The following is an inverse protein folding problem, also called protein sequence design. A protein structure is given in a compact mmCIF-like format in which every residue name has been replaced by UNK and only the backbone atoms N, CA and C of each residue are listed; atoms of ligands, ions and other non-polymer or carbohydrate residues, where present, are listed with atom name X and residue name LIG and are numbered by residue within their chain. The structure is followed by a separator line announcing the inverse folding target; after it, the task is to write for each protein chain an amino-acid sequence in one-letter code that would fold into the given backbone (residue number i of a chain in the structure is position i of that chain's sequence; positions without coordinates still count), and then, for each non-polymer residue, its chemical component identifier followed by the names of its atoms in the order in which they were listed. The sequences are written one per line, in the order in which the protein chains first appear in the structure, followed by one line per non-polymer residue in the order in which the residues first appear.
data_IF_841346721528
#
_entry.id   IF_841346721528
#
_cell.length_a   1.000
_cell.length_b   1.000
_cell.length_c   1.000
_cell.angle_alpha   90.00
_cell.angle_beta   90.00
_cell.angle_gamma   90.00
#
_symmetry.space_group_name_H-M   'P 1'
#
loop_
_entity.id
_entity.type
_entity.pdbx_description
1 polymer ?
#
# COMPACT_ATOMS: atom_id res chain seq x y z
N UNK A 1 -8.05 15.09 15.00
CA UNK A 1 -9.33 16.08 15.55
C UNK A 1 -10.89 15.40 15.66
N UNK A 2 -11.27 16.25 16.21
CA UNK A 2 -12.93 15.94 16.67
C UNK A 2 -13.95 16.49 16.04
N UNK A 3 -14.73 15.96 14.74
CA UNK A 3 -15.82 16.10 13.74
C UNK A 3 -16.91 15.69 14.00
N UNK A 4 -18.15 16.44 14.33
CA UNK A 4 -19.30 15.70 14.56
C UNK A 4 -19.36 14.84 15.44
N UNK A 5 -18.20 14.62 16.59
CA UNK A 5 -18.89 13.81 17.74
C UNK A 5 -17.98 11.73 17.24
N UNK A 6 -17.08 12.15 15.82
CA UNK A 6 -16.57 11.31 15.07
C UNK A 6 -15.01 11.63 15.25
N UNK A 7 -14.03 11.06 15.67
CA UNK A 7 -12.60 11.20 15.62
C UNK A 7 -12.04 10.56 14.44
N UNK A 8 -10.86 11.62 13.83
CA UNK A 8 -10.05 11.47 12.70
C UNK A 8 -8.74 11.47 12.83
N UNK A 9 -8.23 11.09 12.50
CA UNK A 9 -6.57 11.17 12.35
C UNK A 9 -6.21 12.13 11.35
N UNK A 10 -4.90 13.17 11.36
CA UNK A 10 -4.23 13.84 10.73
C UNK A 10 -3.23 14.05 10.42
N UNK A 11 -2.00 14.31 9.72
CA UNK A 11 -0.52 14.05 9.82
C UNK A 11 -0.09 14.65 11.10
N UNK A 12 1.07 14.32 11.31
CA UNK A 12 1.65 14.68 12.65
C UNK A 12 2.36 16.00 12.49
N UNK A 13 2.57 16.36 11.50
CA UNK A 13 2.53 18.00 10.99
C UNK A 13 1.93 19.09 11.39
N UNK A 14 0.74 18.73 11.84
CA UNK A 14 -0.72 19.63 11.77
C UNK A 14 -0.55 19.85 13.26
N UNK A 15 0.26 18.97 13.69
CA UNK A 15 0.03 18.36 15.57
C UNK A 15 0.51 20.15 16.10
N UNK A 16 -0.70 20.96 16.80
CA UNK A 16 -0.30 22.26 17.45
C UNK A 16 -1.12 23.77 16.11
N UNK A 17 -1.55 23.06 14.97
CA UNK A 17 -1.34 24.07 14.05
C UNK A 17 -3.67 23.82 14.00
N UNK A 18 -4.10 25.06 13.68
CA UNK A 18 -5.46 25.11 13.20
C UNK A 18 -5.68 25.09 11.58
N UNK A 19 -6.37 23.55 11.56
CA UNK A 19 -7.38 23.08 10.77
C UNK A 19 -8.50 23.05 10.58
N UNK A 20 -8.92 23.77 9.25
CA UNK A 20 -10.29 23.96 8.67
C UNK A 20 -10.57 22.56 8.03
N UNK A 21 -11.88 22.08 8.62
CA UNK A 21 -12.85 21.06 7.92
C UNK A 21 -13.90 21.63 7.64
N UNK A 22 -14.00 21.16 6.16
CA UNK A 22 -15.50 21.03 5.22
C UNK A 22 -16.56 19.99 5.30
N UNK A 23 -17.40 20.02 5.65
CA UNK A 23 -18.31 19.00 5.55
C UNK A 23 -19.37 18.89 4.21
N UNK A 24 -19.26 18.02 4.02
CA UNK A 24 -19.41 17.41 3.02
C UNK A 24 -20.76 16.20 2.68
N UNK A 25 -21.16 15.89 1.90
CA UNK A 25 -22.63 14.95 2.28
C UNK A 25 -21.99 13.43 2.36
N UNK A 26 -20.58 12.99 1.64
CA UNK A 26 -20.35 11.83 1.73
C UNK A 26 -18.52 11.58 2.57
N UNK A 27 -17.91 13.08 2.07
CA UNK A 27 -16.48 12.84 2.98
C UNK A 27 -16.45 14.89 3.57
N UNK A 28 -15.39 14.49 4.27
CA UNK A 28 -14.72 15.59 4.84
C UNK A 28 -13.30 16.21 4.35
N UNK A 29 -13.05 17.16 4.37
CA UNK A 29 -11.64 17.74 3.73
C UNK A 29 -11.61 18.35 4.73
N UNK A 30 -10.04 18.06 5.28
CA UNK A 30 -9.14 19.09 5.93
C UNK A 30 -8.04 20.06 5.11
N UNK A 31 -8.28 21.16 5.90
CA UNK A 31 -7.54 22.26 5.02
C UNK A 31 -6.62 22.59 5.84
N UNK A 32 -5.48 23.21 5.33
CA UNK A 32 -4.50 24.66 6.43
C UNK A 32 -3.87 25.55 5.62
N UNK A 33 -3.19 26.12 5.71
CA UNK A 33 -3.13 27.50 4.90
C UNK A 33 -3.23 27.51 3.80
N UNK A 34 -4.51 27.56 3.98
CA UNK A 34 -5.91 27.43 2.43
C UNK A 34 -5.65 26.66 1.45
N UNK A 35 -4.60 25.56 1.79
CA UNK A 35 -4.35 24.47 0.90
C UNK A 35 -5.40 22.89 1.68
N UNK A 36 -6.07 22.51 0.32
CA UNK A 36 -6.64 20.90 0.84
C UNK A 36 -5.31 19.85 1.16
N UNK A 37 -5.54 19.24 2.92
CA UNK A 37 -4.47 18.58 2.74
C UNK A 37 -4.45 17.17 2.61
N UNK A 38 -6.30 16.55 2.97
CA UNK A 38 -6.44 15.13 2.99
C UNK A 38 -7.79 15.03 3.12
N UNK A 39 -8.34 14.72 2.45
CA UNK A 39 -10.13 13.92 2.13
C UNK A 39 -10.22 12.68 2.88
N UNK A 40 -11.14 12.81 3.49
CA UNK A 40 -11.70 11.52 4.43
C UNK A 40 -12.97 11.29 4.41
N UNK A 41 -13.88 9.65 4.39
CA UNK A 41 -14.81 9.90 4.40
C UNK A 41 -15.98 9.90 5.40
N UNK A 42 -16.99 10.82 5.33
CA UNK A 42 -17.53 11.10 6.10
C UNK A 42 -18.34 9.62 7.53
N UNK A 43 -17.92 9.57 8.68
CA UNK A 43 -18.39 8.94 9.45
C UNK A 43 -20.09 9.32 9.83
N UNK A 44 -20.75 8.06 9.95
CA UNK A 44 -22.28 8.45 10.09
C UNK A 44 -22.29 8.25 11.60
N UNK A 45 -23.11 8.66 12.25
CA UNK A 45 -23.43 8.45 14.10
C UNK A 45 -22.41 9.11 14.91
N UNK A 46 -22.19 8.36 16.17
CA UNK A 46 -21.17 9.17 17.01
C UNK A 46 -20.60 8.53 17.81
N UNK A 47 -19.25 8.52 18.09
CA UNK A 47 -18.45 8.09 18.52
C UNK A 47 -17.38 7.05 18.16
N UNK A 48 -17.88 6.91 16.33
CA UNK A 48 -16.82 6.22 15.13
C UNK A 48 -15.53 7.20 15.56
N UNK A 49 -15.01 6.52 14.38
CA UNK A 49 -12.87 6.58 14.30
C UNK A 49 -12.50 6.47 13.02
N UNK A 50 -11.83 7.19 12.71
CA UNK A 50 -10.78 6.76 11.30
C UNK A 50 -9.69 7.42 11.53
N UNK A 51 -8.79 6.24 11.71
CA UNK A 51 -7.39 6.17 11.50
C UNK A 51 -6.58 5.70 10.17
N UNK A 52 -6.05 6.68 10.10
CA UNK A 52 -5.42 6.47 9.24
C UNK A 52 -3.59 6.22 9.68
N UNK A 53 -3.32 4.86 9.69
CA UNK A 53 -1.83 4.19 10.53
C UNK A 53 -0.92 5.10 9.86
N UNK A 54 -0.76 5.78 8.67
CA UNK A 54 0.45 6.38 8.09
C UNK A 54 0.63 7.76 8.78
N UNK A 55 -0.29 8.30 9.70
CA UNK A 55 0.34 9.57 10.58
C UNK A 55 0.57 8.86 11.75
N UNK A 56 0.43 7.54 12.33
CA UNK A 56 0.85 7.44 13.66
C UNK A 56 2.20 6.32 13.75
N UNK A 57 2.45 5.90 12.68
CA UNK A 57 3.23 4.50 12.81
C UNK A 57 4.93 4.90 12.62
N UNK A 58 5.34 6.31 12.65
CA UNK A 58 6.72 6.62 12.96
C UNK A 58 7.22 6.75 14.50
N UNK A 59 5.88 6.95 15.09
CA UNK A 59 5.73 6.97 16.73
C UNK A 59 5.94 5.85 17.25
N UNK A 60 5.03 4.79 16.17
CA UNK A 60 5.54 3.43 16.71
C UNK A 60 5.98 2.47 16.51
N UNK A 61 6.98 3.07 15.26
CA UNK A 61 8.12 1.92 15.36
C UNK A 61 9.22 2.04 16.13
N UNK A 62 9.49 3.34 16.72
CA UNK A 62 9.90 3.85 17.90
C UNK A 62 9.57 3.00 19.12
N UNK A 63 8.49 2.46 18.91
CA UNK A 63 7.84 2.72 20.59
C UNK A 63 7.12 0.83 20.72
N UNK A 64 7.84 0.01 20.18
CA UNK A 64 6.64 -0.64 19.87
C UNK A 64 6.13 -2.00 20.55
N UNK A 65 6.19 -1.34 22.13
CA UNK A 65 5.57 -2.09 23.33
C UNK A 65 4.52 -1.09 23.27
N UNK A 66 4.04 0.35 23.11
CA UNK A 66 2.61 1.09 22.40
C UNK A 66 1.23 0.35 22.17
N UNK A 67 1.82 -0.34 21.05
CA UNK A 67 1.17 -1.76 19.92
C UNK A 67 0.36 -2.51 20.93
N UNK A 68 0.63 -3.10 21.34
CA UNK A 68 0.01 -3.83 22.47
C UNK A 68 -1.79 -3.72 22.69
N UNK A 69 -1.89 -2.64 22.73
CA UNK A 69 -2.86 -2.17 23.54
C UNK A 69 -3.46 -0.74 23.68
N UNK A 70 -2.81 -0.02 22.07
CA UNK A 70 -3.12 0.78 21.43
C UNK A 70 -4.65 0.53 21.05
N UNK A 71 -5.21 2.09 21.43
CA UNK A 71 -7.03 2.38 21.16
C UNK A 71 -7.29 1.73 20.01
N UNK A 72 -6.32 2.30 19.35
CA UNK A 72 -7.02 2.08 17.45
C UNK A 72 -6.20 0.98 17.10
N UNK A 73 -6.06 -0.10 17.51
CA UNK A 73 -5.36 -1.35 16.66
C UNK A 73 -6.15 -1.74 15.34
N UNK A 74 -7.53 -2.05 15.57
CA UNK A 74 -8.19 -2.45 14.54
C UNK A 74 -8.31 -1.43 13.28
N UNK A 75 -7.60 -0.45 13.54
CA UNK A 75 -7.68 0.58 12.12
C UNK A 75 -6.02 0.31 11.76
N UNK A 76 -5.43 -0.20 12.20
CA UNK A 76 -3.78 -0.56 12.12
C UNK A 76 -3.43 -2.12 11.12
N UNK A 77 -5.14 -2.38 10.41
CA UNK A 77 -5.16 -3.15 9.41
C UNK A 77 -5.42 -2.67 8.09
N UNK A 78 -4.67 -2.29 7.72
CA UNK A 78 -5.35 -1.77 6.38
C UNK A 78 -6.63 -2.96 5.29
N UNK A 79 -5.80 -3.89 5.09
CA UNK A 79 -6.71 -5.07 4.55
C UNK A 79 -6.58 -6.39 5.23
N UNK A 80 -7.53 -7.03 5.11
CA UNK A 80 -7.11 -8.63 5.89
C UNK A 80 -5.73 -9.38 5.68
N UNK A 81 -5.41 -9.21 4.58
CA UNK A 81 -3.87 -9.90 4.51
C UNK A 81 -3.37 -9.08 5.61
N UNK A 82 -3.06 -8.47 6.23
CA UNK A 82 -2.26 -7.06 6.96
C UNK A 82 -2.25 -8.11 8.30
N UNK A 83 -3.81 -8.17 9.05
CA UNK A 83 -4.41 -8.73 9.90
C UNK A 83 -4.03 -10.32 10.14
N UNK A 84 -4.07 -11.40 8.77
CA UNK A 84 -3.64 -12.17 8.67
C UNK A 84 -2.51 -13.16 8.98
N UNK A 85 -1.50 -11.75 8.68
CA UNK A 85 0.17 -11.77 8.47
C UNK A 85 0.60 -11.51 9.94
N UNK A 86 -0.29 -10.52 10.58
CA UNK A 86 0.03 -10.11 12.47
C UNK A 86 -0.06 -11.44 12.94
N UNK A 87 -1.50 -12.45 12.97
CA UNK A 87 -1.94 -13.30 13.36
C UNK A 87 -0.75 -14.24 13.26
N UNK A 88 -0.57 -14.46 12.13
CA UNK A 88 0.19 -15.43 11.88
C UNK A 88 1.92 -15.25 12.64
N UNK A 89 2.36 -13.52 12.54
CA UNK A 89 3.61 -13.26 13.39
C UNK A 89 3.43 -13.21 14.54
N UNK A 90 2.03 -13.11 15.61
CA UNK A 90 2.23 -13.75 16.77
C UNK A 90 2.23 -15.05 17.14
N UNK A 91 2.02 -15.85 16.56
CA UNK A 91 1.66 -17.23 16.78
C UNK A 91 3.44 -17.91 16.41
N UNK A 92 4.27 -17.30 15.68
CA UNK A 92 5.60 -17.48 15.23
C UNK A 92 6.87 -17.24 16.31
N UNK A 93 6.29 -15.90 16.56
CA UNK A 93 7.65 -14.99 17.69
C UNK A 93 7.30 -14.90 18.78
N UNK A 94 5.91 -14.95 18.99
CA UNK A 94 4.99 -14.32 20.04
C UNK A 94 4.81 -12.67 20.05
N UNK A 95 3.80 -12.08 21.03
CA UNK A 95 3.68 -10.85 21.29
C UNK A 95 4.36 -9.98 20.53
N UNK A 96 5.46 -9.81 22.00
CA UNK A 96 6.41 -8.79 21.70
C UNK A 96 7.11 -8.75 20.13
N UNK A 97 7.51 -9.82 19.57
CA UNK A 97 8.52 -9.43 18.73
C UNK A 97 7.70 -9.36 17.22
N UNK A 98 6.02 -10.33 17.68
CA UNK A 98 5.13 -9.50 16.38
C UNK A 98 5.19 -8.36 16.01
N UNK A 99 4.61 -7.52 17.08
CA UNK A 99 4.77 -5.74 17.02
C UNK A 99 5.40 -5.22 16.38
N UNK A 100 6.67 -5.65 17.06
CA UNK A 100 7.92 -5.13 16.13
C UNK A 100 7.89 -5.54 14.48
N UNK A 101 7.76 -6.66 14.45
CA UNK A 101 7.86 -7.18 12.56
C UNK A 101 6.70 -6.37 12.11
N UNK A 102 5.53 -6.24 12.48
CA UNK A 102 4.42 -5.93 12.41
C UNK A 102 4.42 -4.44 11.85
N UNK A 103 4.68 -3.44 12.54
CA UNK A 103 4.95 -2.07 12.58
C UNK A 103 6.32 -1.56 11.69
N UNK A 104 7.23 -2.67 11.34
CA UNK A 104 8.18 -2.53 10.07
C UNK A 104 7.60 -3.08 8.97
N UNK A 105 6.78 -3.82 8.72
CA UNK A 105 6.05 -4.33 7.72
C UNK A 105 4.88 -2.99 7.29
N UNK A 106 4.64 -2.58 8.35
CA UNK A 106 3.14 -1.23 8.32
C UNK A 106 3.85 -0.44 8.03
N UNK A 107 5.13 0.58 8.57
CA UNK A 107 6.29 1.77 8.13
C UNK A 107 6.88 1.14 6.43
N UNK A 108 6.86 0.00 6.28
CA UNK A 108 7.40 -0.53 4.45
C UNK A 108 6.03 0.05 3.91
N UNK A 109 4.66 -0.24 4.43
CA UNK A 109 3.60 0.03 3.36
C UNK A 109 3.54 1.61 3.45
N UNK A 110 3.95 2.17 4.58
CA UNK A 110 3.44 3.34 4.41
C UNK A 110 4.59 4.70 3.47
N UNK A 111 6.27 4.21 3.59
CA UNK A 111 7.05 4.52 2.60
C UNK A 111 7.03 4.48 1.43
N UNK A 112 7.13 2.99 0.78
CA UNK A 112 6.79 2.55 -0.02
C UNK A 112 5.55 2.74 -0.95
N UNK A 113 4.40 1.52 -1.28
CA UNK A 113 3.47 1.06 -1.48
C UNK A 113 2.89 0.25 -0.70
N UNK A 114 1.44 0.12 -0.51
CA UNK A 114 0.47 -0.37 0.41
C UNK A 114 0.50 -1.76 -0.49
N UNK A 115 -0.29 -1.53 -1.96
CA UNK A 115 -0.60 -2.30 -2.49
C UNK A 115 0.46 -3.74 -2.81
N UNK A 116 1.94 -3.26 -3.20
CA UNK A 116 2.96 -4.05 -3.45
C UNK A 116 2.89 -4.87 -1.82
N UNK A 117 2.89 -4.13 -0.90
CA UNK A 117 3.07 -4.72 0.72
C UNK A 117 1.91 -5.93 0.93
N UNK A 118 0.79 -5.44 0.32
CA UNK A 118 -0.20 -6.03 -0.02
C UNK A 118 -0.19 -7.69 -0.54
N UNK A 119 0.34 -7.58 -1.78
CA UNK A 119 0.30 -8.48 -2.46
C UNK A 119 1.55 -9.45 -2.41
N UNK A 120 2.98 -8.95 -1.54
CA UNK A 120 3.56 -9.68 -1.16
C UNK A 120 2.86 -10.59 0.50
N UNK A 121 2.31 -10.22 1.05
CA UNK A 121 1.62 -10.77 2.56
C UNK A 121 0.78 -11.57 1.35
N UNK A 122 -0.35 -11.29 0.73
CA UNK A 122 -1.23 -12.44 0.11
C UNK A 122 -0.62 -13.87 -0.54
N UNK A 123 0.79 -13.32 -0.96
CA UNK A 123 1.59 -14.66 -1.47
C UNK A 123 2.64 -15.41 -0.16
N UNK A 124 2.63 -14.73 0.43
CA UNK A 124 2.99 -15.72 1.58
C UNK A 124 2.33 -15.92 2.74
N UNK A 125 1.33 -15.32 3.02
CA UNK A 125 0.39 -16.01 3.88
C UNK A 125 -0.35 -17.94 3.03
N UNK A 126 -0.89 -17.30 1.55
CA UNK A 126 -1.07 -18.65 0.70
C UNK A 126 0.15 -19.53 0.77
N UNK A 127 1.58 -19.55 0.33
CA UNK A 127 2.45 -20.24 0.04
C UNK A 127 3.54 -20.36 1.29
N UNK A 128 3.48 -19.64 2.29
CA UNK A 128 4.83 -19.79 3.18
C UNK A 128 4.38 -20.24 4.52
N UNK A 129 4.98 -20.98 5.22
CA UNK A 129 4.62 -21.21 6.61
C UNK A 129 5.44 -20.35 7.53
N UNK A 130 6.29 -19.13 7.11
CA UNK A 130 6.95 -18.54 8.07
C UNK A 130 6.66 -17.04 7.49
N UNK A 131 6.29 -15.74 7.89
CA UNK A 131 6.64 -14.96 7.66
C UNK A 131 7.19 -14.00 7.99
N UNK A 132 8.46 -13.04 8.01
CA UNK A 132 8.95 -12.49 8.79
C UNK A 132 9.28 -11.06 7.93
N UNK A 133 9.34 -9.85 8.24
CA UNK A 133 9.87 -8.58 7.61
C UNK A 133 11.28 -8.78 7.01
N UNK A 134 11.75 -9.34 6.66
CA UNK A 134 13.36 -9.39 5.40
C UNK A 134 12.61 -10.01 4.40
N UNK A 135 11.78 -11.45 4.42
CA UNK A 135 11.19 -11.85 2.97
C UNK A 135 10.59 -11.01 2.93
N UNK A 136 9.51 -10.02 3.45
CA UNK A 136 8.52 -9.07 2.82
C UNK A 136 8.94 -7.68 2.11
N UNK A 137 9.96 -7.53 2.85
CA UNK A 137 11.06 -6.36 2.16
C UNK A 137 11.70 -6.84 1.21
N UNK A 138 12.07 -7.70 0.73
CA UNK A 138 12.89 -8.68 -0.68
C UNK A 138 11.53 -8.35 -1.23
N UNK A 139 10.62 -9.18 -1.00
CA UNK A 139 9.61 -8.73 -2.32
C UNK A 139 8.99 -8.66 -2.69
N UNK A 140 8.82 -6.93 -1.96
CA UNK A 140 8.53 -5.79 -2.36
C UNK A 140 9.30 -4.85 -3.45
N UNK A 141 10.71 -5.29 -2.53
CA UNK A 141 11.86 -4.36 -3.60
C UNK A 141 11.89 -5.17 -4.73
N UNK A 142 12.07 -6.59 -4.94
CA UNK A 142 12.18 -7.53 -6.37
C UNK A 142 10.65 -7.04 -7.52
N UNK A 143 9.89 -6.75 -6.87
CA UNK A 143 8.71 -6.52 -7.77
C UNK A 143 8.71 -5.03 -8.24
N UNK A 144 9.77 -4.15 -7.32
CA UNK A 144 9.82 -3.20 -7.65
C UNK A 144 11.04 -2.68 -9.07
N UNK A 145 11.59 -3.53 -9.23
CA UNK A 145 12.96 -3.56 -10.03
C UNK A 145 12.23 -3.78 -11.51
N UNK A 146 12.37 -3.09 -12.42
CA UNK A 146 11.70 -3.43 -13.69
C UNK A 146 12.47 -4.48 -14.19
N UNK A 147 11.83 -5.40 -15.53
CA UNK A 147 12.55 -6.70 -15.74
C UNK A 147 13.44 -6.14 -16.69
N UNK A 148 14.62 -6.85 -16.45
CA UNK A 148 16.19 -6.13 -17.09
C UNK A 148 15.42 -6.40 -18.49
N UNK A 149 16.07 -5.54 -19.33
CA UNK A 149 16.30 -5.05 -20.82
C UNK A 149 15.92 -6.37 -21.33
N UNK A 150 15.25 -7.30 -22.07
CA UNK A 150 15.10 -7.69 -22.69
C UNK A 150 15.90 -7.42 -23.79
N UNK A 151 17.21 -7.66 -24.21
CA UNK A 151 17.94 -7.12 -25.81
C UNK A 151 17.84 -8.22 -26.70
N UNK A 152 16.51 -7.72 -27.67
CA UNK A 152 16.03 -8.18 -28.63
C UNK A 152 16.09 -8.11 -29.41
N UNK A 153 17.09 -9.11 -29.89
CA UNK A 153 18.42 -9.32 -30.82
C UNK A 153 17.54 -9.40 -32.50
N UNK A 154 17.16 -8.53 -32.91
CA UNK A 154 16.43 -8.53 -34.46
C UNK A 154 18.01 -8.81 -35.23
N UNK A 155 17.41 -10.14 -35.66
CA UNK A 155 18.58 -10.79 -36.98
C UNK A 155 18.26 -9.91 -38.55
N UNK A 156 19.28 -10.47 -38.98
CA UNK A 156 19.25 -9.41 -40.29
C UNK A 156 18.07 -9.82 -41.19
N UNK A 157 16.60 -9.04 -41.46
CA UNK A 157 15.75 -9.31 -42.01
C UNK A 157 16.25 -9.31 -43.64
N UNK A 158 16.18 -10.44 -44.04
CA UNK A 158 16.34 -11.14 -45.51
C UNK A 158 15.53 -10.37 -46.53
N UNK A 159 15.59 -9.75 -47.02
CA UNK A 159 14.59 -8.29 -48.03
C UNK A 159 14.37 -9.34 -49.34
N UNK A 160 15.25 -10.62 -49.60
CA UNK A 160 14.66 -11.30 -50.58
C UNK A 160 13.05 -12.30 -50.69
N UNK A 161 13.03 -11.95 -49.31
CA UNK A 161 11.49 -12.91 -48.97
C UNK A 161 10.58 -12.16 -49.26
N UNK A 162 10.61 -10.58 -49.73
CA UNK A 162 9.30 -9.84 -50.14
C UNK A 162 9.17 -10.21 -51.30
N UNK A 163 10.22 -10.69 -52.19
CA UNK A 163 10.27 -10.49 -53.48
C UNK A 163 9.17 -11.90 -53.93
N UNK A 164 9.24 -12.85 -53.18
CA UNK A 164 8.23 -14.26 -53.45
C UNK A 164 6.45 -13.51 -53.30
N UNK A 165 6.42 -12.55 -52.69
CA UNK A 165 5.32 -11.60 -52.71
C UNK A 165 4.66 -11.14 -53.93
N UNK A 166 5.10 -10.28 -54.38
CA UNK A 166 4.59 -9.30 -55.97
C UNK A 166 4.33 -10.56 -57.08
N UNK A 167 4.62 -12.26 -56.74
CA UNK A 167 4.33 -13.03 -57.74
C UNK A 167 2.94 -13.68 -58.10
N UNK A 168 1.84 -12.75 -57.30
CA UNK A 168 0.22 -12.66 -57.78
C UNK A 168 -0.11 -12.15 -58.87
N UNK A 169 0.53 -12.61 -59.72
CA UNK A 169 -0.14 -12.88 -61.21
C UNK A 169 -0.90 -11.14 -61.47
N UNK A 170 -0.50 -10.35 -62.23
CA UNK A 170 -1.42 -9.33 -63.33
C UNK A 170 -2.59 -10.41 -64.16
N UNK A 171 -3.80 -10.15 -63.83
CA UNK A 171 -4.75 -10.90 -64.96
C UNK A 171 -5.00 -9.59 -66.27
N UNK A 172 -3.99 -9.83 -67.35
CA UNK A 172 -4.68 -8.79 -68.60
C UNK A 172 -6.00 -9.55 -68.65
N UNK A 173 -7.15 -8.30 -68.66
CA UNK A 173 -8.53 -8.91 -69.51
C UNK A 173 -8.45 -8.54 -70.88
N UNK A 174 -8.82 -9.56 -71.60
CA UNK A 174 -9.25 -9.64 -72.59
C UNK A 174 -10.89 -9.65 -73.03
#
# INVERSE_FOLDING_TARGET
IRVLKNSYSVHSRLIGENVDVRIYAEHIEAWYAQRRIETLPRLRGENGHYINYRHVIDTLVRKPGAFENYRYKDDMFPTSQFRIAYDILRNQYGIKQANKQYLKILELAAKENEASVNEALRFLVNHADQIDFDTVEQMVKSEQQPPSVTDVYIGDIDLDSYDYLLESAETLLV
#
